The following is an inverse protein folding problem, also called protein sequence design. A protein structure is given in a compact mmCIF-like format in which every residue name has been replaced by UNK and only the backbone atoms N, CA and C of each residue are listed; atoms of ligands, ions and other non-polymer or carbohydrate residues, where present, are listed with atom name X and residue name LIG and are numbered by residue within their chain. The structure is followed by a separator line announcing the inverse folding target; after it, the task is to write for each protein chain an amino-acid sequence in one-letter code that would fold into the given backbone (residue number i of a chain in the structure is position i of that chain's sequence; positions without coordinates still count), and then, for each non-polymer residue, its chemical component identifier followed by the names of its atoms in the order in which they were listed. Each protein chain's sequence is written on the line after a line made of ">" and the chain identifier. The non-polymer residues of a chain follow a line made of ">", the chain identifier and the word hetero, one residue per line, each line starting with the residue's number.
data_IF_719045861703
#
_entry.id   IF_719045861703
#
_cell.length_a   1.000
_cell.length_b   1.000
_cell.length_c   1.000
_cell.angle_alpha   90.00
_cell.angle_beta   90.00
_cell.angle_gamma   90.00
#
_symmetry.space_group_name_H-M   'P 1'
#
loop_
_entity.id
_entity.type
_entity.pdbx_description
1 polymer ?
#
# COMPACT_ATOMS: atom_id res chain seq x y z
N UNK A 1 -66.74 3.30 62.70
CA UNK A 1 -66.35 2.17 61.59
C UNK A 1 -65.65 3.11 60.28
N UNK A 2 -64.37 3.34 60.56
CA UNK A 2 -63.61 4.17 59.42
C UNK A 2 -63.20 3.29 58.73
N UNK A 3 -63.62 3.46 57.08
CA UNK A 3 -62.72 2.41 55.85
C UNK A 3 -61.73 3.05 54.72
N UNK A 4 -60.52 2.90 55.72
CA UNK A 4 -59.55 3.67 55.47
C UNK A 4 -59.26 2.97 53.77
N UNK A 5 -59.15 4.01 52.63
CA UNK A 5 -59.25 3.61 51.27
C UNK A 5 -57.51 3.72 50.77
N UNK A 6 -57.05 2.96 50.42
CA UNK A 6 -55.86 2.41 49.76
C UNK A 6 -55.49 2.77 48.71
N UNK A 7 -54.71 3.57 48.12
CA UNK A 7 -54.79 3.92 47.01
C UNK A 7 -53.35 3.61 46.33
N UNK A 8 -53.16 2.37 45.29
CA UNK A 8 -52.19 1.97 44.75
C UNK A 8 -52.43 2.96 43.46
N UNK A 9 -51.02 3.53 43.75
CA UNK A 9 -50.03 4.42 42.90
C UNK A 9 -49.09 3.41 41.91
N UNK A 10 -49.72 2.60 40.92
CA UNK A 10 -48.56 2.11 39.83
C UNK A 10 -47.52 3.02 39.05
N UNK A 11 -46.47 3.56 39.39
CA UNK A 11 -45.43 3.82 38.70
C UNK A 11 -45.17 2.91 37.40
N UNK A 12 -45.59 3.01 36.26
CA UNK A 12 -45.10 2.94 35.10
C UNK A 12 -43.76 3.35 34.68
N UNK A 13 -42.84 2.27 34.88
CA UNK A 13 -40.81 2.43 34.44
C UNK A 13 -41.47 2.51 32.93
N UNK A 14 -41.51 3.22 31.84
CA UNK A 14 -40.76 3.44 31.03
C UNK A 14 -39.24 3.17 30.82
N UNK A 15 -39.07 1.94 30.38
CA UNK A 15 -37.38 1.41 30.55
C UNK A 15 -37.42 1.96 28.74
N UNK A 16 -36.83 3.30 28.44
CA UNK A 16 -36.27 2.87 27.17
C UNK A 16 -34.81 2.49 27.27
N UNK A 17 -35.11 1.56 26.55
CA UNK A 17 -34.21 0.71 26.26
C UNK A 17 -33.40 0.94 24.70
N UNK A 18 -31.78 1.84 25.15
CA UNK A 18 -31.51 2.62 24.27
C UNK A 18 -30.87 1.60 23.71
N UNK A 19 -31.13 0.77 22.48
CA UNK A 19 -29.97 -0.05 21.96
C UNK A 19 -28.82 0.30 21.39
N UNK A 20 -27.70 0.37 22.33
CA UNK A 20 -26.66 1.15 21.71
C UNK A 20 -26.01 0.24 20.57
N UNK A 21 -26.15 0.65 19.51
CA UNK A 21 -25.67 0.18 17.86
C UNK A 21 -24.29 0.20 18.28
N UNK A 22 -24.17 -1.21 18.27
CA UNK A 22 -22.70 -1.39 18.13
C UNK A 22 -22.23 -0.79 16.39
N UNK A 23 -21.38 -0.12 16.61
CA UNK A 23 -20.13 -0.04 15.58
C UNK A 23 -19.58 -1.32 14.34
N UNK A 24 -20.17 -1.10 13.66
CA UNK A 24 -19.47 -2.56 12.67
C UNK A 24 -18.26 -2.51 12.81
N UNK A 25 -17.18 -3.16 12.51
CA UNK A 25 -16.00 -3.35 12.79
C UNK A 25 -15.77 -3.51 11.22
N UNK A 26 -14.46 -2.79 11.48
CA UNK A 26 -13.57 -2.83 9.95
C UNK A 26 -12.25 -3.01 9.92
N UNK A 27 -11.61 -3.84 9.33
CA UNK A 27 -10.50 -4.55 9.83
C UNK A 27 -9.65 -4.16 8.38
N UNK A 28 -8.15 -3.47 9.00
CA UNK A 28 -7.21 -2.96 7.81
C UNK A 28 -6.00 -3.33 7.84
N UNK A 29 -5.50 -4.95 7.08
CA UNK A 29 -4.43 -5.31 7.26
C UNK A 29 -2.95 -4.34 6.66
N UNK A 30 -2.47 -3.39 7.47
CA UNK A 30 -0.92 -2.91 6.90
C UNK A 30 0.14 -3.35 6.73
N UNK A 31 0.87 -3.30 6.25
CA UNK A 31 2.65 -3.01 6.49
C UNK A 31 3.23 -3.02 7.91
N UNK A 32 3.58 -3.51 8.70
CA UNK A 32 4.78 -3.00 10.06
C UNK A 32 6.02 -2.36 9.84
N UNK A 33 6.06 -1.17 9.62
CA UNK A 33 7.54 -0.67 9.69
C UNK A 33 8.14 -0.53 11.41
N UNK A 34 8.09 -1.36 12.17
CA UNK A 34 8.19 -1.35 13.32
C UNK A 34 8.50 -0.01 14.04
N UNK A 35 9.52 0.66 13.23
CA UNK A 35 10.18 2.03 13.93
C UNK A 35 9.66 3.02 13.32
N UNK A 36 8.72 3.24 12.52
CA UNK A 36 7.82 4.17 12.05
C UNK A 36 6.45 4.50 12.41
N UNK A 37 5.77 3.53 12.26
CA UNK A 37 4.23 3.63 11.83
C UNK A 37 3.11 3.55 12.75
N UNK A 38 3.63 3.18 14.02
CA UNK A 38 3.01 2.22 15.31
C UNK A 38 1.84 3.78 15.27
N UNK A 39 2.58 4.79 15.88
CA UNK A 39 2.38 5.99 16.24
C UNK A 39 1.12 6.71 15.55
N UNK A 40 1.65 6.82 14.52
CA UNK A 40 1.02 7.37 13.28
C UNK A 40 -0.58 6.97 12.68
N UNK A 41 -0.24 5.15 13.03
CA UNK A 41 -1.80 4.64 12.50
C UNK A 41 -2.16 4.66 13.65
N UNK A 42 -1.91 4.90 14.82
CA UNK A 42 -2.46 4.63 16.41
C UNK A 42 -3.55 5.86 16.05
N UNK A 43 -3.07 6.97 16.17
CA UNK A 43 -3.45 8.43 15.62
C UNK A 43 -4.65 8.09 14.73
N UNK A 44 -4.27 7.72 13.52
CA UNK A 44 -5.04 7.99 12.55
C UNK A 44 -6.58 6.72 13.10
N UNK A 45 -6.30 5.89 13.31
CA UNK A 45 -6.91 4.97 14.18
C UNK A 45 -8.14 5.63 14.76
N UNK A 46 -7.58 5.85 15.87
CA UNK A 46 -8.12 7.09 16.89
C UNK A 46 -8.99 8.43 16.01
N UNK A 47 -8.48 8.96 15.14
CA UNK A 47 -9.20 10.06 14.61
C UNK A 47 -10.03 9.17 14.28
N UNK A 48 -10.31 8.44 13.18
CA UNK A 48 -11.25 7.81 12.29
C UNK A 48 -12.03 7.78 13.39
N UNK A 49 -11.98 6.62 14.52
CA UNK A 49 -12.87 6.30 15.22
C UNK A 49 -13.67 7.41 16.14
N UNK A 50 -12.86 8.33 16.35
CA UNK A 50 -13.68 9.59 16.85
C UNK A 50 -15.08 10.41 16.06
N UNK A 51 -14.46 10.51 15.41
CA UNK A 51 -14.87 11.06 13.81
C UNK A 51 -16.73 10.95 13.65
N UNK A 52 -16.91 9.49 13.64
CA UNK A 52 -18.10 9.34 13.48
C UNK A 52 -18.17 7.84 14.43
N UNK A 53 -20.24 7.27 14.14
CA UNK A 53 -20.15 6.92 15.21
C UNK A 53 -20.90 5.04 14.27
N UNK A 54 -20.68 4.71 13.35
CA UNK A 54 -21.00 3.89 12.41
C UNK A 54 -20.19 2.75 12.32
N UNK A 55 -18.71 2.69 12.09
CA UNK A 55 -17.96 1.92 11.83
C UNK A 55 -16.75 1.85 13.09
N UNK A 56 -15.83 0.82 13.36
CA UNK A 56 -14.69 0.73 13.72
C UNK A 56 -13.94 0.34 13.04
N UNK A 57 -12.97 1.09 13.15
CA UNK A 57 -11.73 0.74 12.04
C UNK A 57 -10.56 0.00 12.94
N UNK A 58 -9.95 -1.44 13.02
CA UNK A 58 -8.80 -1.77 13.54
C UNK A 58 -7.94 -2.24 12.94
N UNK A 59 -6.66 -1.24 12.72
CA UNK A 59 -5.13 -1.10 12.09
C UNK A 59 -4.79 -2.93 12.58
N UNK A 60 -4.42 -3.79 11.76
CA UNK A 60 -3.86 -4.53 12.13
C UNK A 60 -2.26 -4.92 11.55
N UNK A 61 -1.48 -4.76 12.34
CA UNK A 61 0.40 -4.64 11.90
C UNK A 61 1.05 -6.02 12.08
N UNK A 62 1.33 -6.98 10.73
CA UNK A 62 2.06 -7.64 10.91
C UNK A 62 3.37 -7.23 10.10
N UNK A 63 4.58 -8.03 10.46
CA UNK A 63 5.80 -8.23 9.68
C UNK A 63 5.76 -8.54 8.11
N UNK A 64 6.58 -7.55 7.45
CA UNK A 64 6.03 -7.96 5.77
C UNK A 64 6.93 -9.80 5.05
N UNK A 65 7.94 -10.11 6.10
CA UNK A 65 8.19 -11.15 5.41
C UNK A 65 7.09 -12.16 6.06
N UNK A 66 5.91 -12.30 6.81
CA UNK A 66 5.13 -13.30 7.02
C UNK A 66 3.62 -12.56 6.40
N UNK A 67 3.77 -11.23 5.80
CA UNK A 67 2.15 -10.95 6.15
C UNK A 67 1.34 -11.17 4.36
N UNK A 68 2.37 -11.09 3.67
CA UNK A 68 1.99 -11.32 2.47
C UNK A 68 1.48 -12.84 2.26
N UNK A 69 1.81 -14.18 2.66
CA UNK A 69 1.69 -15.91 2.69
C UNK A 69 0.53 -15.60 3.61
N UNK A 70 0.31 -15.11 4.58
CA UNK A 70 -0.64 -15.07 5.84
C UNK A 70 -1.59 -14.50 5.63
N UNK A 71 -1.95 -13.13 4.88
CA UNK A 71 -2.88 -12.61 4.32
C UNK A 71 -3.72 -13.28 2.77
N UNK A 72 -2.33 -14.42 1.90
CA UNK A 72 -2.99 -14.87 0.77
C UNK A 72 -3.56 -16.07 1.54
N UNK A 73 -3.40 -17.08 2.61
CA UNK A 73 -4.15 -17.72 3.00
C UNK A 73 -5.45 -17.28 3.67
N UNK A 74 -5.64 -16.43 4.42
CA UNK A 74 -6.91 -15.94 4.82
C UNK A 74 -7.71 -15.63 3.74
N UNK A 75 -7.13 -14.45 2.63
CA UNK A 75 -8.28 -14.01 2.04
C UNK A 75 -8.67 -15.53 1.14
N UNK A 76 -7.92 -16.42 0.55
CA UNK A 76 -8.80 -17.66 0.20
C UNK A 76 -9.15 -18.84 0.94
N UNK A 77 -9.34 -18.24 2.45
CA UNK A 77 -10.23 -18.91 3.23
C UNK A 77 -11.55 -18.05 3.23
N UNK A 78 -11.75 -17.25 2.83
CA UNK A 78 -12.20 -15.94 3.02
C UNK A 78 -12.76 -15.49 4.58
N UNK A 79 -11.29 -15.38 4.94
CA UNK A 79 -11.48 -14.92 6.38
C UNK A 79 -10.32 -13.81 6.22
N UNK A 80 -10.14 -13.08 5.12
CA UNK A 80 -9.14 -11.75 5.13
C UNK A 80 -10.27 -10.72 5.67
N UNK A 81 -8.91 -9.66 6.19
CA UNK A 81 -9.10 -8.19 6.50
C UNK A 81 -9.90 -7.28 5.46
N UNK A 82 -11.02 -6.61 5.97
CA UNK A 82 -11.68 -5.60 4.88
C UNK A 82 -11.20 -4.85 4.00
N UNK A 83 -10.05 -4.55 4.04
CA UNK A 83 -9.27 -3.88 4.00
C UNK A 83 -7.59 -4.55 3.91
N UNK A 84 -7.30 -4.33 2.29
CA UNK A 84 -5.86 -5.04 2.62
C UNK A 84 -4.84 -3.94 1.29
N UNK A 85 -3.81 -3.75 2.50
CA UNK A 85 -2.34 -3.27 2.00
C UNK A 85 -1.56 -4.45 0.80
N UNK A 86 -1.33 -4.06 -0.59
CA UNK A 86 -0.14 -4.63 -0.99
C UNK A 86 0.91 -4.02 -1.70
N UNK A 87 1.98 -4.82 -1.31
CA UNK A 87 3.46 -3.84 -2.44
C UNK A 87 3.15 -3.05 -3.73
N UNK A 88 2.19 -4.05 -4.24
CA UNK A 88 1.85 -3.51 -5.49
C UNK A 88 1.06 -4.09 -6.21
N UNK A 89 0.79 -3.73 -8.01
CA UNK A 89 -0.55 -4.05 -8.58
C UNK A 89 -0.76 -5.13 -8.72
N UNK A 90 0.69 -6.23 -9.04
CA UNK A 90 0.82 -8.04 -9.30
C UNK A 90 0.13 -8.25 -8.24
N UNK A 91 -0.09 -8.07 -7.12
CA UNK A 91 -0.68 -8.75 -6.07
C UNK A 91 -2.22 -8.66 -5.77
N UNK A 92 -2.61 -7.18 -6.34
CA UNK A 92 -3.70 -6.42 -6.83
C UNK A 92 -4.47 -7.73 -7.72
N UNK A 93 -4.18 -7.85 -8.54
CA UNK A 93 -4.54 -8.44 -10.31
C UNK A 93 -4.28 -10.24 -9.20
N UNK A 94 -4.01 -10.44 -8.53
CA UNK A 94 -4.14 -12.01 -7.95
C UNK A 94 -5.83 -12.28 -7.14
N UNK A 95 -5.53 -11.19 -6.26
CA UNK A 95 -6.99 -11.08 -5.69
C UNK A 95 -7.73 -10.82 -6.92
N UNK A 96 -7.83 -10.20 -7.51
CA UNK A 96 -8.98 -9.61 -8.59
C UNK A 96 -9.36 -10.62 -9.29
N UNK A 97 -8.66 -11.61 -10.07
CA UNK A 97 -8.36 -12.53 -10.66
C UNK A 97 -9.11 -13.96 -9.89
N UNK A 98 -9.08 -13.66 -8.48
CA UNK A 98 -9.68 -14.62 -7.91
C UNK A 98 -11.35 -14.15 -7.31
N UNK A 99 -11.75 -13.06 -7.84
CA UNK A 99 -12.62 -12.83 -7.29
C UNK A 99 -13.09 -12.00 -5.78
N UNK A 100 -11.63 -11.60 -5.27
CA UNK A 100 -11.80 -10.84 -3.78
C UNK A 100 -12.23 -9.94 -3.89
N UNK A 101 -11.95 -8.94 -4.62
CA UNK A 101 -11.65 -7.72 -4.53
C UNK A 101 -13.58 -7.27 -4.84
N UNK A 102 -13.85 -5.75 -4.09
CA UNK A 102 -14.93 -5.48 -4.82
C UNK A 102 -14.45 -4.31 -6.18
N UNK A 103 -15.34 -4.27 -6.99
CA UNK A 103 -15.58 -3.06 -8.00
C UNK A 103 -15.26 -1.44 -7.37
N UNK A 104 -14.53 -0.90 -7.56
CA UNK A 104 -14.61 0.10 -6.92
C UNK A 104 -15.42 1.36 -7.82
N UNK A 105 -15.23 1.07 -8.80
CA UNK A 105 -15.96 2.37 -10.09
C UNK A 105 -16.87 3.00 -9.79
N UNK A 106 -18.07 2.51 -8.76
CA UNK A 106 -19.33 3.51 -8.37
C UNK A 106 -19.02 4.84 -7.21
N UNK A 107 -17.80 4.16 -6.61
CA UNK A 107 -17.05 5.11 -5.40
C UNK A 107 -16.06 6.00 -5.97
N UNK A 108 -15.57 5.33 -7.08
CA UNK A 108 -14.56 6.24 -7.65
C UNK A 108 -15.23 7.51 -7.98
N UNK A 109 -16.19 6.88 -8.79
CA UNK A 109 -17.16 8.26 -9.53
C UNK A 109 -17.87 9.70 -8.43
N UNK A 110 -18.46 8.58 -7.12
CA UNK A 110 -18.78 9.37 -6.34
C UNK A 110 -18.14 9.90 -5.62
N UNK A 111 -16.88 9.89 -5.25
CA UNK A 111 -15.90 10.54 -4.40
C UNK A 111 -14.91 11.36 -5.33
N UNK A 112 -14.93 11.17 -6.78
CA UNK A 112 -13.93 12.02 -7.44
C UNK A 112 -12.82 11.82 -7.72
N UNK A 113 -12.29 10.16 -7.22
CA UNK A 113 -11.09 9.66 -7.06
C UNK A 113 -9.96 9.76 -8.53
N UNK A 114 -10.24 10.00 -9.41
CA UNK A 114 -9.69 10.03 -10.57
C UNK A 114 -9.23 11.46 -11.03
N UNK A 115 -9.85 12.43 -10.61
CA UNK A 115 -9.47 13.82 -10.43
C UNK A 115 -8.53 14.28 -9.26
N UNK A 116 -8.32 13.19 -8.29
CA UNK A 116 -7.59 13.71 -7.00
C UNK A 116 -6.60 12.86 -6.80
N UNK A 117 -6.44 11.57 -7.47
CA UNK A 117 -4.88 10.69 -7.49
C UNK A 117 -4.65 10.77 -8.82
N UNK A 118 -2.77 10.52 -8.61
CA UNK A 118 -2.04 11.02 -9.81
C UNK A 118 -2.23 9.72 -10.94
N UNK A 119 -2.68 10.21 -12.16
CA UNK A 119 -3.24 9.27 -12.89
C UNK A 119 -2.63 8.26 -13.16
N UNK A 120 -1.29 7.98 -13.35
CA UNK A 120 -0.75 6.92 -13.52
C UNK A 120 -1.01 6.03 -12.05
N UNK A 121 -0.66 6.37 -11.11
CA UNK A 121 -0.98 6.01 -9.59
C UNK A 121 -2.56 4.92 -9.79
N UNK A 122 -3.43 5.84 -9.98
CA UNK A 122 -4.92 5.77 -10.57
C UNK A 122 -5.11 4.38 -11.57
N UNK A 123 -4.24 4.19 -12.47
CA UNK A 123 -4.21 3.29 -13.70
C UNK A 123 -3.86 2.06 -13.04
N UNK A 124 -2.94 2.06 -12.56
CA UNK A 124 -2.23 0.71 -11.30
C UNK A 124 -3.06 -0.03 -10.52
N UNK A 125 -4.09 0.75 -10.17
CA UNK A 125 -5.28 0.00 -9.57
C UNK A 125 -6.45 -0.70 -10.33
N UNK A 126 -6.40 -0.14 -11.83
CA UNK A 126 -7.46 -0.76 -12.90
C UNK A 126 -7.04 -2.02 -13.13
N UNK A 127 -7.74 -3.06 -13.67
CA UNK A 127 -7.80 -4.25 -14.00
C UNK A 127 -9.06 -4.39 -15.18
N UNK A 128 -8.57 -4.87 -16.20
CA UNK A 128 -10.73 -5.52 -17.62
C UNK A 128 -10.88 -4.08 -17.05
N UNK A 129 -10.53 -3.14 -16.96
CA UNK A 129 -11.41 -1.69 -17.54
C UNK A 129 -11.48 -1.04 -15.77
N UNK A 130 -11.55 -1.66 -14.97
CA UNK A 130 -12.25 -1.06 -14.01
C UNK A 130 -11.52 -0.93 -13.14
N UNK A 131 -11.99 -0.59 -11.65
CA UNK A 131 -11.01 -0.24 -10.71
C UNK A 131 -10.87 -1.56 -9.65
N UNK A 132 -9.95 -1.48 -8.98
CA UNK A 132 -10.12 -2.16 -7.55
C UNK A 132 -9.09 -2.04 -6.77
N UNK A 133 -8.19 -0.99 -6.97
CA UNK A 133 -7.54 -0.70 -5.67
C UNK A 133 -7.19 0.90 -6.20
N UNK A 134 -7.20 1.44 -5.15
CA UNK A 134 -6.54 2.92 -5.06
C UNK A 134 -5.20 2.75 -4.55
N UNK A 135 -4.22 3.33 -4.98
CA UNK A 135 -2.67 3.52 -4.05
C UNK A 135 -3.08 4.80 -3.02
N UNK A 136 -1.96 4.07 -1.93
CA UNK A 136 -1.73 4.87 -0.93
C UNK A 136 -0.53 5.50 -0.79
N UNK A 137 0.80 5.04 -1.60
CA UNK A 137 1.30 5.75 -1.48
C UNK A 137 2.26 5.69 -2.85
N UNK A 138 3.31 6.71 -3.49
CA UNK A 138 4.33 6.08 -4.62
C UNK A 138 5.82 6.26 -4.28
N UNK A 139 6.51 5.62 -4.74
CA UNK A 139 8.25 5.59 -4.70
C UNK A 139 8.62 6.18 -6.04
N UNK A 140 9.57 6.78 -5.74
CA UNK A 140 10.56 6.99 -6.61
C UNK A 140 12.03 6.10 -6.17
N UNK A 141 12.85 5.64 -7.54
CA UNK A 141 13.73 5.36 -7.21
C UNK A 141 14.92 6.38 -7.77
N UNK A 142 16.16 6.39 -7.09
CA UNK A 142 16.98 7.69 -7.04
C UNK A 142 17.93 6.98 -6.91
N UNK A 143 19.56 7.18 -6.91
CA UNK A 143 20.57 7.12 -6.66
C UNK A 143 21.29 8.16 -6.17
N UNK A 144 21.33 7.65 -5.09
CA UNK A 144 22.09 8.34 -4.32
C UNK A 144 24.08 8.94 -4.35
N UNK A 145 24.65 9.54 -4.13
CA UNK A 145 25.99 9.35 -3.91
C UNK A 145 26.01 10.59 -2.42
N UNK A 146 27.40 10.03 -2.29
CA UNK A 146 28.43 10.86 -0.77
C UNK A 146 29.19 12.16 -1.88
N UNK A 147 28.07 12.83 -1.03
CA UNK A 147 28.37 14.51 -1.22
C UNK A 147 30.45 14.34 -1.17
N UNK A 148 30.63 14.24 0.44
CA UNK A 148 31.32 14.34 1.05
C UNK A 148 32.65 13.68 -0.04
N UNK A 149 32.69 12.60 -0.27
CA UNK A 149 33.08 11.73 -0.96
C UNK A 149 33.73 12.25 -2.36
N UNK A 150 32.46 12.85 -2.94
CA UNK A 150 32.82 13.36 -4.19
C UNK A 150 33.50 14.81 -4.53
N UNK A 151 33.22 15.76 -3.05
CA UNK A 151 33.95 16.50 -2.96
C UNK A 151 35.55 16.78 -2.59
N UNK A 152 36.09 15.40 -2.09
CA UNK A 152 36.86 15.47 -1.53
C UNK A 152 38.20 14.74 -2.51
N UNK A 153 37.27 14.03 -3.59
CA UNK A 153 38.29 13.84 -5.00
C UNK A 153 38.12 14.54 -6.21
N UNK A 154 37.24 15.51 -6.14
CA UNK A 154 37.22 16.79 -7.09
C UNK A 154 36.03 16.02 -8.11
N UNK A 155 35.40 14.85 -8.22
CA UNK A 155 34.31 14.57 -8.68
C UNK A 155 33.36 15.30 -8.95
N UNK A 156 32.78 15.18 -10.12
CA UNK A 156 31.59 15.84 -10.68
C UNK A 156 30.30 14.72 -10.17
N UNK A 157 28.93 15.02 -10.25
CA UNK A 157 27.79 14.44 -9.75
C UNK A 157 27.79 13.92 -11.81
N UNK A 158 27.59 13.09 -11.93
CA UNK A 158 27.18 12.49 -13.39
C UNK A 158 26.16 12.79 -13.93
N UNK A 159 26.03 13.69 -15.30
CA UNK A 159 24.67 13.53 -15.92
C UNK A 159 24.18 12.53 -17.09
N UNK A 160 25.37 11.97 -17.37
CA UNK A 160 25.30 10.39 -18.39
C UNK A 160 25.66 9.34 -17.91
N UNK A 161 25.58 8.57 -18.58
CA UNK A 161 25.82 7.53 -18.94
C UNK A 161 27.48 6.95 -19.06
N UNK A 162 28.04 7.73 -19.56
CA UNK A 162 29.46 7.65 -20.18
C UNK A 162 30.07 8.99 -18.82
N UNK A 163 29.81 9.85 -18.25
CA UNK A 163 30.03 10.33 -17.04
C UNK A 163 30.18 9.22 -15.99
N UNK A 164 28.76 8.60 -15.80
CA UNK A 164 28.57 7.66 -14.67
C UNK A 164 29.84 6.04 -14.86
N UNK A 165 29.97 6.20 -15.80
CA UNK A 165 31.22 5.04 -16.44
C UNK A 165 32.52 5.56 -15.88
N UNK A 166 32.97 6.93 -16.26
CA UNK A 166 33.97 7.36 -15.95
C UNK A 166 34.14 7.95 -14.28
N UNK A 167 33.42 8.03 -13.90
CA UNK A 167 33.35 8.05 -12.26
C UNK A 167 33.51 6.79 -11.51
N UNK A 168 32.49 5.78 -12.02
CA UNK A 168 32.33 4.27 -11.07
C UNK A 168 34.04 3.88 -11.60
N UNK A 169 34.12 4.05 -12.78
CA UNK A 169 36.31 3.78 -12.91
C UNK A 169 37.30 4.22 -11.81
N UNK A 170 36.82 5.88 -11.74
CA UNK A 170 37.54 6.63 -11.02
C UNK A 170 37.88 6.03 -9.38
N UNK A 171 36.33 5.17 -9.05
CA UNK A 171 35.81 4.82 -7.56
C UNK A 171 36.82 3.29 -7.17
N UNK A 172 36.45 2.84 -8.60
CA UNK A 172 37.11 1.36 -8.87
C UNK A 172 38.58 1.55 -8.17
N UNK A 173 39.24 2.45 -9.30
CA UNK A 173 40.63 2.88 -8.96
C UNK A 173 41.30 3.13 -7.33
N UNK A 174 40.52 3.40 -6.34
CA UNK A 174 40.50 3.32 -4.84
C UNK A 174 40.35 2.83 -4.41
N UNK A 175 39.82 1.68 -4.92
CA UNK A 175 39.85 -0.16 -4.37
C UNK A 175 38.29 -0.06 -3.25
N UNK A 176 37.71 1.04 -4.00
CA UNK A 176 36.26 1.31 -3.23
C UNK A 176 35.18 0.79 -4.41
N UNK A 177 33.74 0.15 -3.66
CA UNK A 177 32.91 -0.19 -4.57
C UNK A 177 32.20 0.97 -4.60
N UNK A 178 31.36 0.44 -6.19
CA UNK A 178 30.89 1.76 -6.64
C UNK A 178 29.52 1.82 -6.36
N UNK A 179 28.65 0.67 -6.42
CA UNK A 179 27.29 0.44 -5.79
C UNK A 179 26.82 -0.28 -4.59
N UNK A 180 26.31 0.35 -3.65
CA UNK A 180 25.85 -0.81 -2.80
C UNK A 180 23.96 -0.33 -2.59
N UNK A 181 23.55 -1.87 -2.31
CA UNK A 181 21.86 -1.19 -2.01
C UNK A 181 21.40 -2.54 -0.94
N UNK A 182 20.75 -2.28 -0.07
CA UNK A 182 19.97 -3.00 0.70
C UNK A 182 19.61 -3.77 -0.02
N UNK A 183 19.07 -4.69 0.32
CA UNK A 183 18.23 -6.02 0.04
C UNK A 183 17.66 -7.06 1.01
N UNK A 184 17.97 -6.63 2.15
CA UNK A 184 17.37 -7.58 3.67
C UNK A 184 16.28 -7.42 4.31
N UNK A 185 15.60 -8.18 4.07
CA UNK A 185 14.34 -8.03 5.11
C UNK A 185 12.80 -7.24 4.07
N UNK A 186 13.42 -7.41 2.56
CA UNK A 186 12.22 -6.45 2.14
C UNK A 186 12.37 -7.24 0.31
N UNK A 187 11.61 -8.31 0.05
CA UNK A 187 11.56 -9.04 -0.92
C UNK A 187 11.73 -7.86 -2.57
N UNK A 188 10.31 -7.10 -2.33
CA UNK A 188 10.14 -6.57 -3.79
C UNK A 188 11.51 -5.33 -4.05
N UNK A 189 12.76 -5.53 -3.71
CA UNK A 189 13.55 -4.83 -3.66
C UNK A 189 14.36 -5.11 -4.93
N UNK A 190 14.43 -6.41 -5.03
CA UNK A 190 14.74 -7.11 -6.58
C UNK A 190 14.49 -6.80 -7.66
N UNK A 191 12.57 -7.06 -7.46
CA UNK A 191 11.48 -6.61 -8.34
C UNK A 191 12.10 -4.92 -8.78
N UNK A 192 12.33 -4.60 -8.13
CA UNK A 192 12.27 -2.78 -8.04
C UNK A 192 13.82 -2.63 -8.96
N UNK A 193 14.93 -3.52 -8.71
CA UNK A 193 15.67 -3.12 -9.47
C UNK A 193 16.13 -3.60 -10.87
N UNK A 194 14.99 -4.96 -11.09
CA UNK A 194 14.54 -5.52 -12.40
C UNK A 194 14.02 -4.82 -13.08
N UNK A 195 12.85 -4.19 -12.92
CA UNK A 195 12.06 -2.89 -13.16
C UNK A 195 12.43 -1.75 -14.00
N UNK A 196 13.69 -1.05 -13.15
CA UNK A 196 14.38 -0.16 -13.91
C UNK A 196 15.14 -0.47 -14.55
N UNK A 197 16.02 -2.00 -14.29
CA UNK A 197 17.15 -2.15 -15.71
C UNK A 197 16.21 -2.58 -16.65
N UNK A 198 14.94 -3.21 -16.84
CA UNK A 198 14.56 -3.85 -18.05
C UNK A 198 13.80 -2.61 -18.45
N UNK A 199 13.11 -1.22 -17.92
CA UNK A 199 12.51 0.09 -18.43
C UNK A 199 13.46 0.67 -19.02
N UNK A 200 15.03 0.91 -18.90
CA UNK A 200 16.13 1.59 -19.17
C UNK A 200 16.53 1.24 -20.03
N UNK A 201 16.67 -0.15 -19.99
CA UNK A 201 17.59 -0.95 -21.54
C UNK A 201 16.41 -1.26 -22.68
N UNK A 202 15.11 -1.52 -22.42
CA UNK A 202 13.98 -2.02 -24.00
C UNK A 202 13.06 -0.43 -23.84
N UNK A 203 12.98 0.20 -22.67
CA UNK A 203 12.13 1.12 -22.55
C UNK A 203 10.37 0.80 -22.56
N UNK A 204 9.81 1.50 -21.99
CA UNK A 204 9.04 1.06 -21.10
C UNK A 204 7.33 0.45 -21.82
N UNK A 205 7.58 0.77 -23.22
CA UNK A 205 6.49 0.21 -23.98
C UNK A 205 7.12 -1.39 -24.64
N UNK A 206 8.03 -1.28 -24.53
CA UNK A 206 8.54 -3.08 -24.74
C UNK A 206 7.95 -3.95 -23.66
N UNK A 207 8.83 -3.00 -22.19
CA UNK A 207 8.40 -4.30 -20.79
C UNK A 207 7.04 -4.15 -20.96
N UNK A 208 5.93 -3.42 -21.11
CA UNK A 208 5.02 -3.27 -20.94
C UNK A 208 4.07 -4.04 -22.14
N UNK A 209 4.06 -4.33 -23.19
CA UNK A 209 4.01 -5.13 -24.55
C UNK A 209 4.30 -6.94 -23.78
N UNK A 210 6.25 -6.91 -23.29
CA UNK A 210 5.93 -8.11 -22.89
C UNK A 210 5.41 -8.81 -21.61
N UNK A 211 5.29 -7.78 -20.88
CA UNK A 211 4.04 -8.05 -19.63
C UNK A 211 2.20 -8.45 -19.58
N UNK A 212 2.04 -7.79 -20.80
CA UNK A 212 0.46 -7.86 -21.19
C UNK A 212 0.95 -9.42 -22.84
N UNK A 213 1.86 -9.95 -23.06
CA UNK A 213 1.69 -10.54 -23.77
C UNK A 213 1.60 -10.81 -25.39
N UNK A 214 1.58 -8.99 -25.95
CA UNK A 214 2.01 -8.94 -27.06
C UNK A 214 3.03 -8.71 -27.57
N UNK A 215 4.20 -9.19 -26.35
CA UNK A 215 5.64 -9.20 -27.01
C UNK A 215 6.36 -10.50 -26.43
N UNK A 216 7.13 -11.10 -27.23
CA UNK A 216 7.64 -12.46 -25.82
C UNK A 216 8.78 -11.47 -25.63
N UNK A 217 9.13 -12.16 -24.32
CA UNK A 217 10.41 -11.54 -23.41
C UNK A 217 12.01 -11.52 -24.35
N UNK A 218 11.76 -12.47 -25.49
CA UNK A 218 12.74 -13.11 -26.09
C UNK A 218 12.78 -11.84 -27.59
N UNK A 219 12.00 -11.12 -28.05
CA UNK A 219 11.90 -10.51 -29.17
C UNK A 219 13.38 -9.53 -28.79
N UNK A 220 14.10 -8.99 -29.69
CA UNK A 220 14.82 -8.00 -29.99
C UNK A 220 13.81 -6.63 -29.33
N UNK A 221 15.08 -5.62 -29.12
CA UNK A 221 14.61 -4.52 -28.33
C UNK A 221 15.72 -3.33 -29.11
#
# INVERSE_FOLDING_TARGET
>A
MMKTLVSFVSAIILSVSFSAFSKTKVTWSMESNADRDPIFLEKLQNAYNSAQDKYELEIQFEPNETRIESLRTSMLAGMGPDIVETPGPSYVKEYQEAGMLENLDSYAAEFGWKDKLIPWAYSSGVFDGSLYAIPKTHESMVMLYNKTLFEENGWKVPTTLEELEDVAGKIKAKGMDVYTYGSSGWQPTHEHLVGIYLNNYAGPQAVYEAITGEREWTDPV
#
